data_IF_855096128962
#
_entry.id   IF_855096128962
#
_cell.length_a   1.000
_cell.length_b   1.000
_cell.length_c   1.000
_cell.angle_alpha   90.00
_cell.angle_beta   90.00
_cell.angle_gamma   90.00
#
_symmetry.space_group_name_H-M   'P 1'
#
loop_
_entity.id
_entity.type
_entity.pdbx_description
1 polymer ?
#
# COMPACT_ATOMS: atom_id res chain seq x y z
N UNK A 1 12.08 -21.30 -28.88
CA UNK A 1 11.78 -19.94 -28.97
C UNK A 1 12.47 -19.40 -27.61
N UNK A 2 12.56 -18.43 -27.27
CA UNK A 2 13.43 -17.95 -25.86
C UNK A 2 12.19 -17.85 -24.97
N UNK A 3 11.51 -18.24 -24.17
CA UNK A 3 10.47 -17.74 -23.24
C UNK A 3 10.22 -16.18 -23.31
N UNK A 4 9.39 -15.76 -23.47
CA UNK A 4 9.53 -14.46 -23.25
C UNK A 4 9.34 -14.04 -21.34
N UNK A 5 10.01 -13.65 -21.20
CA UNK A 5 10.04 -12.83 -19.92
C UNK A 5 9.11 -12.66 -19.09
N UNK A 6 8.56 -13.14 -18.51
CA UNK A 6 7.24 -12.52 -17.82
C UNK A 6 7.38 -12.21 -16.27
N UNK A 7 7.56 -10.82 -16.29
CA UNK A 7 7.15 -10.33 -14.71
C UNK A 7 6.08 -9.99 -13.79
N UNK A 8 6.33 -10.23 -12.33
CA UNK A 8 5.65 -10.30 -11.66
C UNK A 8 5.06 -9.05 -11.50
N UNK A 9 4.08 -8.39 -11.66
CA UNK A 9 3.55 -7.21 -11.26
C UNK A 9 2.69 -6.81 -10.10
N UNK A 10 2.99 -6.03 -8.69
CA UNK A 10 1.63 -5.35 -8.61
C UNK A 10 1.36 -4.33 -9.08
N UNK A 11 -0.26 -3.64 -8.22
CA UNK A 11 -0.94 -2.94 -8.80
C UNK A 11 -0.43 -1.64 -8.90
N UNK A 12 0.71 -1.59 -7.77
CA UNK A 12 1.49 -0.28 -7.27
C UNK A 12 0.99 0.12 -6.40
N UNK A 13 -0.06 0.05 -6.06
CA UNK A 13 -0.79 0.74 -4.73
C UNK A 13 -1.64 -0.58 -3.27
N UNK A 14 -0.22 -1.50 -3.38
CA UNK A 14 -0.71 -3.07 -2.52
C UNK A 14 0.21 -2.16 -1.41
N UNK A 15 -0.29 -2.38 -0.49
CA UNK A 15 0.19 -2.22 1.36
C UNK A 15 -0.20 -3.11 2.02
N UNK A 16 0.75 -3.71 2.90
CA UNK A 16 1.06 -4.60 3.54
C UNK A 16 0.67 -3.90 4.75
N UNK A 17 -0.26 -4.88 5.75
CA UNK A 17 0.53 -4.12 7.31
C UNK A 17 0.42 -5.35 8.07
N UNK A 18 1.37 -5.03 9.34
CA UNK A 18 1.53 -6.31 10.18
C UNK A 18 0.11 -6.01 11.33
N UNK A 19 -0.02 -7.41 11.65
CA UNK A 19 -1.35 -7.93 12.16
C UNK A 19 -0.85 -8.65 14.05
N UNK A 20 -2.04 -8.12 15.31
CA UNK A 20 -1.47 -8.57 16.15
C UNK A 20 -1.46 -10.46 16.42
N UNK A 21 -0.56 -10.46 16.62
CA UNK A 21 -0.01 -12.28 16.54
C UNK A 21 0.68 -12.54 15.17
N UNK A 22 1.26 -11.35 14.35
CA UNK A 22 1.98 -11.87 13.19
C UNK A 22 1.51 -12.48 12.33
N UNK A 23 0.41 -12.38 12.37
CA UNK A 23 -0.30 -12.29 10.38
C UNK A 23 0.00 -10.98 9.94
N UNK A 24 -0.38 -10.69 8.50
CA UNK A 24 -0.74 -9.53 7.79
C UNK A 24 -1.53 -9.37 7.06
N UNK A 25 -1.98 -8.43 7.33
CA UNK A 25 -3.39 -7.33 6.47
C UNK A 25 -2.82 -7.26 4.87
N UNK A 26 -3.27 -7.65 3.92
CA UNK A 26 -2.69 -7.11 2.74
C UNK A 26 -3.81 -6.60 1.92
N UNK A 27 -3.52 -5.33 1.02
CA UNK A 27 -4.73 -4.74 0.41
C UNK A 27 -4.18 -3.94 -0.95
N UNK A 28 -4.87 -4.06 -1.53
CA UNK A 28 -4.65 -3.48 -2.88
C UNK A 28 -5.95 -2.30 -3.01
N UNK A 29 -4.99 -0.85 -2.89
CA UNK A 29 -6.19 0.37 -2.75
C UNK A 29 -7.25 0.65 -4.10
N UNK A 30 -6.26 0.45 -5.01
CA UNK A 30 -6.31 0.46 -6.64
C UNK A 30 -7.55 -0.19 -7.07
N UNK A 31 -7.38 -1.55 -6.84
CA UNK A 31 -8.57 -2.80 -7.13
C UNK A 31 -9.53 -2.66 -5.96
N UNK A 32 -9.33 -2.17 -4.50
CA UNK A 32 -10.30 -2.35 -3.61
C UNK A 32 -10.73 -3.76 -3.20
N UNK A 33 -9.07 -4.76 -2.91
CA UNK A 33 -9.13 -6.01 -2.28
C UNK A 33 -8.43 -5.82 -1.40
N UNK A 34 -8.70 -6.99 -0.67
CA UNK A 34 -7.94 -7.13 0.85
C UNK A 34 -7.91 -9.01 1.34
N UNK A 35 -6.94 -9.22 1.70
CA UNK A 35 -6.34 -10.83 1.94
C UNK A 35 -5.74 -10.89 3.49
N UNK A 36 -5.78 -11.35 4.24
CA UNK A 36 -4.61 -12.18 5.18
C UNK A 36 -3.35 -13.30 4.20
N UNK A 37 -2.32 -12.74 5.11
CA UNK A 37 -1.29 -13.93 4.89
C UNK A 37 0.24 -13.60 6.03
N UNK A 38 0.58 -14.74 5.69
CA UNK A 38 1.87 -15.67 6.63
C UNK A 38 3.09 -14.57 6.17
N UNK A 39 4.25 -14.41 7.04
CA UNK A 39 5.69 -13.86 6.71
C UNK A 39 5.93 -14.12 5.49
N UNK A 40 5.55 -15.26 5.06
CA UNK A 40 6.01 -15.62 3.64
C UNK A 40 5.75 -15.11 2.23
N UNK A 41 4.28 -14.97 2.41
CA UNK A 41 3.66 -14.27 1.27
C UNK A 41 3.92 -12.77 1.34
N UNK A 42 4.30 -12.24 2.39
CA UNK A 42 4.59 -10.81 2.70
C UNK A 42 6.17 -10.87 2.07
N UNK A 43 6.91 -11.60 2.45
CA UNK A 43 8.26 -11.87 1.63
C UNK A 43 8.53 -11.96 0.10
N UNK A 44 7.64 -12.84 -0.24
CA UNK A 44 7.11 -12.88 -1.75
C UNK A 44 6.59 -11.55 -2.50
N UNK A 45 5.38 -10.89 -2.33
CA UNK A 45 4.72 -10.03 -2.49
C UNK A 45 5.52 -8.79 -2.64
N UNK A 46 6.60 -8.60 -1.52
CA UNK A 46 7.89 -7.45 -2.03
C UNK A 46 8.91 -7.43 -2.78
N UNK A 47 9.03 -8.71 -3.42
CA UNK A 47 9.64 -8.84 -4.76
C UNK A 47 8.94 -8.98 -5.81
N UNK A 48 7.60 -9.15 -6.07
CA UNK A 48 6.53 -8.92 -7.04
C UNK A 48 6.54 -7.18 -7.10
N UNK A 49 7.51 -6.52 -7.59
CA UNK A 49 7.59 -4.88 -7.82
C UNK A 49 7.50 -4.69 -9.65
N UNK A 50 7.72 -5.73 -10.43
CA UNK A 50 7.58 -5.96 -11.32
C UNK A 50 8.89 -5.79 -12.00
N UNK A 51 10.02 -5.75 -11.56
CA UNK A 51 11.55 -5.69 -11.75
C UNK A 51 12.08 -7.11 -12.02
N UNK A 52 11.46 -8.42 -11.19
CA UNK A 52 11.72 -9.88 -10.90
C UNK A 52 10.37 -10.91 -11.70
N UNK A 53 11.18 -11.81 -12.11
CA UNK A 53 10.33 -12.86 -13.04
C UNK A 53 9.98 -13.71 -11.98
N UNK A 54 8.97 -14.78 -12.05
CA UNK A 54 8.88 -15.80 -11.22
C UNK A 54 10.39 -17.02 -10.20
N UNK A 55 10.99 -17.24 -11.53
CA UNK A 55 12.98 -17.83 -11.39
C UNK A 55 13.35 -16.08 -10.45
N UNK A 56 13.19 -15.54 -10.57
CA UNK A 56 14.20 -14.31 -9.67
C UNK A 56 13.45 -14.24 -8.44
N UNK A 57 12.06 -14.16 -8.10
CA UNK A 57 11.51 -14.52 -6.75
C UNK A 57 11.90 -15.99 -6.26
N UNK A 58 12.25 -17.07 -6.52
CA UNK A 58 12.42 -18.31 -6.27
C UNK A 58 13.70 -18.48 -6.09
N UNK A 59 14.99 -17.95 -6.74
CA UNK A 59 16.23 -17.38 -6.30
C UNK A 59 16.23 -16.82 -5.02
N UNK A 60 15.75 -15.67 -5.25
CA UNK A 60 15.77 -14.96 -4.12
C UNK A 60 15.63 -15.11 -2.28
N UNK A 61 13.94 -15.73 -2.65
CA UNK A 61 13.53 -17.16 -1.41
C UNK A 61 14.62 -17.77 -0.90
N UNK A 62 14.80 -18.93 -1.91
CA UNK A 62 16.16 -19.78 -1.67
C UNK A 62 17.24 -19.59 -0.90
N UNK A 63 17.88 -18.64 -0.91
CA UNK A 63 18.31 -17.58 -0.29
C UNK A 63 18.51 -16.92 0.84
N UNK A 64 16.75 -16.48 0.98
CA UNK A 64 16.47 -16.34 2.23
C UNK A 64 16.33 -16.83 3.41
N UNK A 65 15.28 -18.30 2.76
CA UNK A 65 15.29 -19.21 3.86
C UNK A 65 16.35 -20.27 4.39
N UNK A 66 17.03 -20.48 3.24
CA UNK A 66 18.27 -21.48 3.28
C UNK A 66 17.89 -22.72 2.73
N UNK A 67 16.43 -22.66 1.93
CA UNK A 67 16.17 -24.19 1.39
C UNK A 67 16.46 -24.32 -0.27
N UNK A 68 16.15 -25.89 -0.16
CA UNK A 68 16.17 -25.99 -1.47
C UNK A 68 15.25 -25.40 -2.38
N UNK A 69 15.65 -25.14 -3.49
CA UNK A 69 14.68 -24.98 -5.10
C UNK A 69 13.39 -25.17 -5.45
N UNK A 70 13.81 -26.80 -4.95
CA UNK A 70 12.87 -27.69 -5.33
C UNK A 70 11.41 -27.72 -4.45
N UNK A 71 11.57 -27.48 -2.93
CA UNK A 71 10.79 -27.63 -1.86
C UNK A 71 10.36 -25.91 -2.41
N UNK A 72 11.14 -24.57 -2.47
CA UNK A 72 10.49 -23.37 -2.40
C UNK A 72 10.13 -23.19 -3.47
N UNK A 73 10.27 -23.58 -4.91
CA UNK A 73 9.84 -23.66 -6.00
C UNK A 73 8.50 -23.84 -5.83
N UNK A 74 8.28 -25.20 -5.70
CA UNK A 74 6.50 -25.49 -5.48
C UNK A 74 5.71 -24.63 -4.60
N UNK A 75 6.26 -24.39 -3.77
CA UNK A 75 5.28 -23.22 -2.80
C UNK A 75 5.07 -22.26 -3.32
N UNK A 76 6.23 -21.31 -3.84
CA UNK A 76 6.42 -19.91 -4.29
C UNK A 76 5.20 -19.94 -5.59
N UNK A 77 5.40 -20.74 -6.45
CA UNK A 77 4.15 -20.89 -7.91
C UNK A 77 3.28 -21.36 -7.19
N UNK A 78 2.78 -22.20 -6.27
CA UNK A 78 1.45 -22.34 -5.82
C UNK A 78 0.63 -20.52 -5.46
N UNK A 79 1.76 -19.91 -4.22
CA UNK A 79 1.33 -18.43 -3.62
C UNK A 79 1.16 -17.74 -4.96
N UNK A 80 2.14 -17.80 -6.11
CA UNK A 80 1.66 -16.68 -6.92
C UNK A 80 0.87 -17.41 -8.03
N UNK A 81 0.33 -18.56 -8.71
CA UNK A 81 -0.90 -18.86 -8.92
C UNK A 81 -2.17 -18.04 -7.74
N UNK A 82 -2.29 -18.12 -6.80
CA UNK A 82 -3.20 -18.09 -5.58
C UNK A 82 -3.19 -16.42 -5.45
N UNK A 83 -2.56 -16.09 -5.68
CA UNK A 83 -2.16 -14.43 -5.62
C UNK A 83 -2.83 -13.73 -7.25
N UNK A 84 -2.38 -14.36 -7.76
CA UNK A 84 -2.78 -14.23 -9.68
C UNK A 84 -4.52 -14.62 -9.53
N UNK A 85 -4.98 -15.60 -9.39
CA UNK A 85 -6.73 -16.11 -8.88
C UNK A 85 -7.39 -14.55 -8.22
N UNK A 86 -6.57 -14.31 -6.73
CA UNK A 86 -7.13 -13.20 -6.51
C UNK A 86 -6.54 -12.12 -7.02
N UNK A 87 -6.51 -11.79 -8.16
CA UNK A 87 -5.38 -10.16 -8.75
C UNK A 87 -5.03 -9.69 -8.27
N UNK A 88 -4.46 -10.42 -6.71
CA UNK A 88 -3.15 -9.18 -5.98
C UNK A 88 -2.04 -8.94 -7.35
N UNK A 89 -1.67 -10.19 -7.96
CA UNK A 89 -0.22 -10.26 -8.96
C UNK A 89 -1.60 -9.76 -10.31
N UNK A 90 -0.07 -9.31 -11.19
CA UNK A 90 -0.46 -9.57 -12.74
C UNK A 90 1.12 -9.92 -13.40
N UNK A 91 0.87 -9.57 -14.34
CA UNK A 91 1.89 -10.07 -15.52
C UNK A 91 2.53 -8.97 -16.27
N UNK A 92 3.81 -8.83 -16.79
CA UNK A 92 4.08 -7.81 -17.77
C UNK A 92 5.26 -8.16 -18.65
N UNK A 93 5.23 -8.10 -19.99
CA UNK A 93 5.96 -8.58 -20.48
C UNK A 93 7.64 -7.71 -20.64
N UNK A 94 7.11 -6.89 -20.02
CA UNK A 94 8.63 -5.40 -19.92
C UNK A 94 8.28 -5.31 -18.81
N UNK A 95 9.84 -5.18 -18.02
CA UNK A 95 10.23 -4.71 -16.54
C UNK A 95 9.33 -3.22 -16.62
N UNK A 96 8.38 -3.42 -15.37
CA UNK A 96 7.27 -2.49 -14.75
C UNK A 96 7.80 -2.07 -13.60
N UNK A 97 8.04 -0.80 -12.45
CA UNK A 97 7.94 -0.32 -11.71
C UNK A 97 7.02 -0.08 -10.78
N UNK A 98 6.00 -1.19 -9.89
CA UNK A 98 4.95 -1.26 -9.32
C UNK A 98 5.36 -1.57 -7.91
N UNK A 99 6.19 -0.59 -6.99
CA UNK A 99 6.44 -0.38 -6.30
C UNK A 99 5.42 -0.94 -4.93
N UNK A 100 6.01 -2.21 -4.27
CA UNK A 100 4.86 -2.72 -3.13
C UNK A 100 5.07 -1.89 -1.75
N UNK A 101 4.31 -1.59 -1.42
CA UNK A 101 4.92 -0.47 -0.22
C UNK A 101 4.30 -1.41 1.30
N UNK A 102 5.16 -1.89 1.87
CA UNK A 102 4.96 -2.39 3.51
C UNK A 102 4.90 -0.93 3.97
N UNK A 103 3.86 -1.11 5.17
CA UNK A 103 3.87 -0.11 6.05
C UNK A 103 3.27 -0.98 7.71
N UNK A 104 4.54 -1.23 8.04
CA UNK A 104 4.92 -1.22 9.74
C UNK A 104 3.66 -0.49 10.19
N UNK A 105 2.43 -1.10 11.17
CA UNK A 105 1.51 -0.67 12.02
C UNK A 105 1.47 -1.50 12.99
N UNK A 106 1.65 -1.13 14.17
CA UNK A 106 1.35 -1.61 15.84
C UNK A 106 -0.84 -1.56 16.24
N UNK A 107 -1.41 -0.40 14.87
CA UNK A 107 -2.29 -0.24 15.02
C UNK A 107 -2.99 -1.50 14.96
N UNK A 108 -3.82 -2.07 15.93
CA UNK A 108 -4.99 -3.13 15.25
C UNK A 108 -6.34 -3.15 14.41
N UNK A 109 -6.82 -1.77 13.96
CA UNK A 109 -7.03 -1.40 12.75
C UNK A 109 -6.63 -0.11 12.43
N UNK A 110 -5.67 -0.82 11.40
CA UNK A 110 -4.87 0.41 10.53
C UNK A 110 -5.41 1.16 9.61
N UNK A 111 -5.11 2.45 10.26
CA UNK A 111 -6.14 4.11 9.40
C UNK A 111 -5.53 4.02 7.78
N UNK A 112 -6.70 3.43 6.67
CA UNK A 112 -5.75 4.07 5.45
C UNK A 112 -5.89 5.34 4.79
N UNK A 113 -6.96 5.82 5.21
CA UNK A 113 -7.26 6.92 4.70
C UNK A 113 -7.42 8.51 5.91
N UNK A 114 -6.76 9.34 5.65
CA UNK A 114 -6.73 10.81 6.45
C UNK A 114 -7.35 11.92 5.95
N UNK A 115 -8.23 12.21 6.45
CA UNK A 115 -9.30 13.75 6.28
C UNK A 115 -8.79 14.80 6.79
N UNK A 116 -7.62 15.62 6.21
CA UNK A 116 -6.96 16.80 6.74
C UNK A 116 -7.98 18.11 6.47
N UNK A 117 -8.76 18.54 7.20
CA UNK A 117 -9.49 19.99 7.13
C UNK A 117 -8.47 21.13 7.66
N UNK A 118 -7.54 21.16 6.70
CA UNK A 118 -6.65 22.25 6.98
C UNK A 118 -6.89 23.87 7.20
N UNK A 119 -7.62 24.14 7.00
CA UNK A 119 -8.68 25.55 7.08
C UNK A 119 -9.97 25.39 6.80
N UNK A 120 -10.75 26.58 7.53
CA UNK A 120 -11.84 26.78 7.36
C UNK A 120 -12.54 27.63 6.50
N UNK A 121 -11.16 27.99 5.94
CA UNK A 121 -11.52 29.42 5.06
C UNK A 121 -11.83 28.87 3.70
N UNK A 122 -13.06 29.53 3.51
CA UNK A 122 -13.77 29.07 2.02
C UNK A 122 -14.02 30.87 1.38
N UNK A 123 -13.57 30.49 0.09
CA UNK A 123 -14.00 32.21 -0.69
C UNK A 123 -15.64 31.64 -1.08
N UNK A 124 -16.47 30.97 -0.52
CA UNK A 124 -17.83 30.38 -1.15
C UNK A 124 -18.53 30.06 0.45
N UNK A 125 -20.21 30.54 -0.20
CA UNK A 125 -20.55 29.85 0.89
C UNK A 125 -22.10 29.50 0.71
N UNK A 126 -21.97 27.98 0.81
CA UNK A 126 -22.40 27.41 0.21
C UNK A 126 -23.81 26.39 0.81
N UNK A 127 -25.19 27.07 0.44
CA UNK A 127 -26.34 26.62 1.25
C UNK A 127 -26.15 25.18 1.77
N UNK A 128 -25.60 24.21 1.60
CA UNK A 128 -25.67 23.03 1.37
C UNK A 128 -24.14 22.29 2.44
N UNK A 129 -23.22 23.56 2.70
CA UNK A 129 -21.72 23.40 3.59
C UNK A 129 -22.05 22.68 4.81
N UNK A 130 -22.16 21.40 5.07
CA UNK A 130 -22.17 20.67 6.40
C UNK A 130 -20.96 21.84 7.39
N UNK A 131 -19.69 21.89 7.02
CA UNK A 131 -18.87 22.92 7.80
C UNK A 131 -19.61 24.12 8.11
N UNK A 132 -20.25 24.96 7.49
CA UNK A 132 -20.40 26.00 7.60
C UNK A 132 -19.09 27.05 7.34
N UNK A 133 -18.30 26.72 6.15
CA UNK A 133 -17.01 27.01 5.84
C UNK A 133 -17.18 28.62 5.50
N UNK A 134 -15.97 29.12 6.02
CA UNK A 134 -16.14 30.48 5.19
C UNK A 134 -15.04 31.60 6.13
N UNK A 135 -15.17 31.94 7.44
CA UNK A 135 -13.66 32.58 8.21
C UNK A 135 -12.95 31.15 9.09
N UNK A 136 -11.57 31.54 9.02
CA UNK A 136 -10.67 30.53 9.17
C UNK A 136 -11.26 30.27 10.82
N UNK A 137 -11.16 28.91 11.47
CA UNK A 137 -11.71 28.98 13.19
C UNK A 137 -10.86 29.51 13.73
N UNK A 138 -10.45 30.31 14.49
CA UNK A 138 -9.58 30.17 15.86
C UNK A 138 -8.19 30.33 15.40
N UNK A 139 -7.38 29.48 15.88
CA UNK A 139 -5.65 29.05 15.29
C UNK A 139 -6.17 27.54 14.48
N UNK A 140 -5.43 28.23 13.46
CA UNK A 140 -5.49 26.70 12.69
C UNK A 140 -4.22 26.52 12.50
N UNK A 141 -4.06 24.98 12.26
CA UNK A 141 -2.23 24.39 12.21
C UNK A 141 -1.53 25.39 11.28
N UNK A 142 -0.06 25.34 11.87
CA UNK A 142 0.88 26.10 10.87
C UNK A 142 1.12 25.04 9.48
N UNK A 143 1.54 25.49 8.75
CA UNK A 143 2.53 24.46 7.70
C UNK A 143 3.25 23.51 8.47
N UNK A 144 4.28 23.99 9.21
CA UNK A 144 5.44 23.17 10.02
C UNK A 144 4.02 21.58 10.48
N UNK A 145 3.43 22.19 11.27
CA UNK A 145 2.39 21.15 12.38
C UNK A 145 1.46 19.92 11.15
N UNK A 146 1.42 20.33 9.92
CA UNK A 146 0.93 19.51 9.39
C UNK A 146 2.05 18.85 8.71
N UNK A 147 2.97 19.06 8.25
CA UNK A 147 4.07 18.39 8.34
C UNK A 147 4.27 17.45 8.98
N UNK A 148 4.93 17.63 10.32
CA UNK A 148 5.00 16.69 11.35
C UNK A 148 3.53 15.71 11.16
N UNK A 149 2.34 16.14 11.47
CA UNK A 149 1.50 15.35 11.65
C UNK A 149 1.28 14.55 10.00
N UNK A 150 1.54 14.69 8.78
CA UNK A 150 1.66 13.91 8.17
C UNK A 150 3.14 12.63 8.06
N UNK A 151 3.81 13.09 8.88
CA UNK A 151 5.05 11.83 9.10
C UNK A 151 4.44 10.89 10.21
N UNK A 152 3.58 11.86 11.20
CA UNK A 152 3.31 10.57 12.40
C UNK A 152 2.10 9.71 11.41
N UNK A 153 1.46 10.22 10.53
CA UNK A 153 0.14 9.32 10.32
C UNK A 153 1.04 8.38 9.16
N UNK A 154 2.23 8.60 8.67
CA UNK A 154 2.69 7.59 7.89
C UNK A 154 3.71 6.86 8.42
N UNK A 155 4.11 6.94 9.84
CA UNK A 155 4.57 6.22 10.59
C UNK A 155 3.20 5.30 11.12
N UNK A 156 2.26 5.75 10.79
CA UNK A 156 0.86 5.09 11.71
C UNK A 156 0.67 3.91 10.60
N UNK A 157 0.88 4.46 9.14
CA UNK A 157 0.64 3.00 8.53
C UNK A 157 -0.41 3.78 7.46
N UNK A 158 -0.76 4.99 7.32
CA UNK A 158 -2.21 5.81 6.40
C UNK A 158 -1.27 5.84 5.20
N UNK A 159 -2.07 5.13 4.07
CA UNK A 159 -1.26 5.29 2.79
C UNK A 159 -2.46 6.27 1.83
N UNK A 160 -3.14 6.79 2.40
CA UNK A 160 -3.67 7.76 1.71
C UNK A 160 -4.66 9.21 2.16
N UNK A 161 -3.95 10.54 2.01
CA UNK A 161 -4.59 11.42 2.37
C UNK A 161 -5.44 12.31 1.29
N UNK A 162 -6.69 12.58 2.10
CA UNK A 162 -7.53 13.81 1.48
C UNK A 162 -7.22 15.17 2.15
N UNK A 163 -6.62 16.20 1.30
CA UNK A 163 -6.76 17.46 1.66
C UNK A 163 -8.06 18.12 2.01
N UNK A 164 -8.28 18.81 2.62
CA UNK A 164 -10.09 19.04 2.57
C UNK A 164 -10.15 20.02 3.48
N UNK A 165 -11.34 20.98 4.20
CA UNK A 165 -11.58 22.24 4.70
C UNK A 165 -12.64 22.84 4.29
N UNK A 166 -12.30 24.27 4.42
CA UNK A 166 -13.34 25.17 3.30
C UNK A 166 -12.37 24.65 1.97
N UNK A 167 -11.83 26.05 1.64
CA UNK A 167 -11.00 25.92 0.13
C UNK A 167 -9.69 25.75 1.06
N UNK A 168 -8.72 24.20 0.74
CA UNK A 168 -7.98 23.91 0.72
C UNK A 168 -6.41 24.99 0.77
N UNK A 169 -6.74 25.70 -0.74
CA UNK A 169 -5.70 26.17 -1.44
C UNK A 169 -5.71 27.87 -0.84
N UNK A 170 -6.39 27.93 0.30
CA UNK A 170 -6.36 29.78 0.79
C UNK A 170 -5.34 29.47 1.78
#
# INVERSE_FOLDING_TARGET
MPSEKEFLVSSGSLVIKKQKGGSYLVKDLKQRIQGKGNEDLKELLVMCDGTRTEDDVVRELCRLYSEPEKEVGKKASKSIAFLRDLHFLGSSHEPLHTPVIVRDSDMEWPVDVAYLEVTNACNLKCVHCYKEAGLPRGEELGTEDWVSLIDELASLGVVSIAVTGGEPLL
#
